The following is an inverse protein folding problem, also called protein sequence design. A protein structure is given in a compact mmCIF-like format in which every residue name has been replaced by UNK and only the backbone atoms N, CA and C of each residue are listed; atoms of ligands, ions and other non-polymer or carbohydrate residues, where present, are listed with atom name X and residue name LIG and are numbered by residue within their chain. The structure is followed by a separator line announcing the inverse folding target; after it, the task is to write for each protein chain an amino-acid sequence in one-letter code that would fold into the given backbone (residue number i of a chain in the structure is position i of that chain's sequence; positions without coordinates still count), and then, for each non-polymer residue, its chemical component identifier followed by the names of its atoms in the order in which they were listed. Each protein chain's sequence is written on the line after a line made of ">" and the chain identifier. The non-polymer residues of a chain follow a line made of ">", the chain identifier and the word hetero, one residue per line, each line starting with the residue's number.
data_IF_090410770333
#
_entry.id   IF_090410770333
#
_cell.length_a   1.000
_cell.length_b   1.000
_cell.length_c   1.000
_cell.angle_alpha   90.00
_cell.angle_beta   90.00
_cell.angle_gamma   90.00
#
_symmetry.space_group_name_H-M   'P 1'
#
loop_
_entity.id
_entity.type
_entity.pdbx_description
1 polymer ?
#
# COMPACT_ATOMS: atom_id res chain seq x y z
N UNK A 1 6.35 6.14 2.14
CA UNK A 1 7.10 7.07 2.86
C UNK A 1 7.17 5.97 4.53
N UNK A 2 8.63 5.53 4.90
CA UNK A 2 8.84 4.59 5.73
C UNK A 2 10.07 5.72 6.54
N UNK A 3 9.80 5.81 7.94
CA UNK A 3 11.36 6.56 8.10
C UNK A 3 11.65 8.04 7.89
N UNK A 4 10.67 8.62 7.44
CA UNK A 4 10.98 10.02 6.99
C UNK A 4 10.59 10.83 8.41
N UNK A 5 11.83 12.11 8.50
CA UNK A 5 11.46 12.92 9.61
C UNK A 5 10.95 14.81 8.88
N UNK A 6 10.86 14.11 7.66
CA UNK A 6 9.68 15.48 7.01
C UNK A 6 8.92 15.81 7.68
N UNK A 7 7.78 16.67 7.56
CA UNK A 7 6.72 17.28 7.95
C UNK A 7 5.61 16.83 6.93
N UNK A 8 6.52 16.99 5.53
CA UNK A 8 5.37 17.26 4.40
C UNK A 8 6.31 16.33 2.98
N UNK A 9 5.45 16.27 2.29
CA UNK A 9 5.64 15.28 1.09
C UNK A 9 4.87 16.00 -0.17
N UNK A 10 5.47 16.03 -1.66
CA UNK A 10 4.78 16.41 -2.47
C UNK A 10 4.15 14.96 -3.19
N UNK A 11 2.99 14.89 -3.27
CA UNK A 11 1.89 13.71 -3.75
C UNK A 11 1.84 13.95 -5.23
N UNK A 12 2.22 13.56 -6.39
CA UNK A 12 1.83 13.91 -8.07
C UNK A 12 0.65 12.51 -8.13
N UNK A 13 -0.44 12.47 -8.41
CA UNK A 13 -1.42 11.57 -9.24
C UNK A 13 -2.08 12.16 -10.10
N UNK A 14 -1.84 11.02 -11.20
CA UNK A 14 -2.49 10.86 -12.29
C UNK A 14 -3.53 9.62 -12.70
N UNK A 15 -4.88 10.28 -12.90
CA UNK A 15 -5.53 8.95 -13.04
C UNK A 15 -5.62 8.92 -15.03
N UNK A 16 -5.98 7.74 -15.10
CA UNK A 16 -6.64 7.23 -16.49
C UNK A 16 -7.45 6.61 -16.61
N UNK A 17 -8.11 6.66 -18.09
CA UNK A 17 -9.53 5.90 -17.98
C UNK A 17 -9.22 4.21 -18.17
N UNK A 18 -9.85 3.68 -17.75
CA UNK A 18 -9.90 1.93 -17.74
C UNK A 18 -9.39 1.53 -19.19
N UNK A 19 -9.80 2.18 -20.23
CA UNK A 19 -9.69 1.74 -21.64
C UNK A 19 -8.64 2.19 -22.26
N UNK A 20 -7.89 3.10 -21.79
CA UNK A 20 -6.31 4.38 -22.65
C UNK A 20 -5.74 4.72 -20.96
N UNK A 21 -4.36 3.58 -21.22
CA UNK A 21 -3.70 4.03 -19.85
C UNK A 21 -2.95 4.83 -20.28
N UNK A 22 -2.63 5.15 -21.68
CA UNK A 22 -1.63 6.04 -22.18
C UNK A 22 -2.11 7.50 -21.59
N UNK A 23 -3.52 7.98 -22.06
CA UNK A 23 -3.74 9.29 -21.68
C UNK A 23 -4.70 9.67 -20.03
N UNK A 24 -4.02 10.54 -19.45
CA UNK A 24 -4.06 11.09 -18.00
C UNK A 24 -5.39 11.94 -17.89
N UNK A 25 -6.34 11.53 -18.20
CA UNK A 25 -7.71 12.40 -17.55
C UNK A 25 -7.76 13.68 -16.65
N UNK A 26 -7.15 13.17 -15.46
CA UNK A 26 -6.91 14.22 -14.09
C UNK A 26 -5.96 13.80 -13.57
N UNK A 27 -5.10 15.21 -13.41
CA UNK A 27 -3.81 15.66 -12.76
C UNK A 27 -4.08 16.30 -11.11
N UNK A 28 -3.20 16.17 -10.22
CA UNK A 28 -3.13 16.39 -9.39
C UNK A 28 -1.44 16.48 -8.67
N UNK A 29 -1.45 17.44 -7.94
CA UNK A 29 -0.37 18.07 -7.21
C UNK A 29 -0.47 18.54 -5.60
N UNK A 30 -0.26 17.71 -4.65
CA UNK A 30 -1.06 17.70 -3.52
C UNK A 30 0.22 17.95 -2.55
N UNK A 31 0.19 19.01 -1.76
CA UNK A 31 1.38 18.65 -0.29
C UNK A 31 0.24 18.32 0.29
N UNK A 32 1.42 17.27 0.96
CA UNK A 32 0.70 16.37 1.93
C UNK A 32 1.55 16.05 3.45
N UNK A 33 0.59 16.69 4.43
CA UNK A 33 1.59 16.47 5.46
C UNK A 33 1.45 14.95 6.26
N UNK A 34 2.80 14.98 6.72
CA UNK A 34 3.14 13.25 6.68
C UNK A 34 1.91 12.67 7.76
N UNK A 35 1.80 13.69 8.51
CA UNK A 35 0.88 13.13 10.05
C UNK A 35 -0.48 12.93 9.36
N UNK A 36 -0.95 13.73 8.53
CA UNK A 36 -2.65 13.87 7.68
C UNK A 36 -2.66 12.05 6.83
N UNK A 37 -1.39 11.86 6.35
CA UNK A 37 -1.34 10.62 5.54
C UNK A 37 -1.47 9.26 6.35
N UNK A 38 -0.31 9.30 7.42
CA UNK A 38 -0.66 8.38 8.77
C UNK A 38 -1.84 8.23 8.89
N UNK A 39 -3.01 9.07 8.99
CA UNK A 39 -3.89 8.80 9.74
C UNK A 39 -5.28 7.93 8.96
N UNK A 40 -4.48 8.01 7.45
CA UNK A 40 -5.32 7.22 6.10
C UNK A 40 -4.37 5.52 6.30
N UNK A 41 -3.53 5.33 6.94
CA UNK A 41 -2.87 4.39 6.80
C UNK A 41 -3.20 3.07 7.79
N UNK A 42 -3.68 1.55 7.23
CA UNK A 42 -4.09 1.04 7.92
C UNK A 42 -3.14 1.00 9.34
N UNK A 43 -3.26 0.13 10.53
CA UNK A 43 -2.86 0.28 11.57
C UNK A 43 -1.81 -0.99 11.85
N UNK A 44 -1.41 -1.75 10.85
CA UNK A 44 -0.64 -2.84 10.30
C UNK A 44 0.76 -2.09 10.04
N UNK A 45 0.94 -0.41 10.10
CA UNK A 45 1.74 0.49 9.49
C UNK A 45 2.68 0.34 10.21
N UNK A 46 2.13 0.20 11.80
CA UNK A 46 3.12 0.41 13.03
C UNK A 46 3.62 -0.44 13.26
N UNK A 47 3.45 -2.39 12.71
CA UNK A 47 3.76 -2.98 12.51
C UNK A 47 4.29 -3.86 11.32
N UNK A 48 4.71 -2.64 10.59
CA UNK A 48 5.37 -3.31 9.09
C UNK A 48 6.37 -4.12 9.34
N UNK A 49 7.25 -4.09 10.17
CA UNK A 49 8.85 -5.10 10.18
C UNK A 49 8.24 -6.81 10.20
N UNK A 50 7.12 -6.95 11.32
CA UNK A 50 6.44 -7.98 11.78
C UNK A 50 6.11 -8.55 10.26
N UNK A 51 5.27 -7.68 9.63
CA UNK A 51 4.46 -8.91 8.72
C UNK A 51 5.57 -8.90 7.77
N UNK A 52 6.28 -7.95 7.18
CA UNK A 52 7.20 -7.97 6.41
C UNK A 52 8.56 -9.68 6.40
N UNK A 53 8.83 -10.01 7.71
CA UNK A 53 9.24 -10.55 8.25
C UNK A 53 8.56 -12.45 8.06
N UNK A 54 7.18 -11.92 8.26
CA UNK A 54 6.35 -13.23 8.03
C UNK A 54 6.11 -13.19 6.50
N UNK A 55 5.83 -12.51 6.18
CA UNK A 55 5.66 -12.34 4.44
C UNK A 55 6.89 -13.23 3.39
N UNK A 56 8.66 -12.64 4.27
CA UNK A 56 9.55 -13.11 3.73
C UNK A 56 9.60 -15.00 3.90
N UNK A 57 9.36 -14.89 5.46
CA UNK A 57 9.34 -16.58 5.44
C UNK A 57 8.62 -17.52 4.66
N UNK A 58 7.19 -17.14 4.78
CA UNK A 58 6.10 -17.99 3.90
C UNK A 58 6.61 -17.99 2.47
N UNK A 59 6.82 -16.76 1.79
CA UNK A 59 7.13 -16.85 0.39
C UNK A 59 8.15 -17.67 0.32
N UNK A 60 9.43 -17.39 0.77
CA UNK A 60 10.38 -18.21 0.54
C UNK A 60 10.46 -19.55 0.15
N UNK A 61 9.24 -20.34 0.41
CA UNK A 61 8.65 -21.87 0.37
C UNK A 61 8.38 -21.64 -1.24
N UNK A 62 6.92 -20.61 -0.77
CA UNK A 62 6.98 -20.77 -2.36
C UNK A 62 7.86 -20.33 -3.86
N UNK A 63 8.92 -19.74 -3.49
CA UNK A 63 9.41 -19.51 -4.54
C UNK A 63 10.75 -20.91 -5.18
N UNK A 64 10.67 -21.18 -4.14
CA UNK A 64 11.35 -22.53 -4.37
C UNK A 64 10.57 -24.03 -4.78
N UNK A 65 9.48 -23.48 -4.93
CA UNK A 65 8.55 -24.65 -5.91
C UNK A 65 8.45 -25.90 -4.76
N UNK A 66 8.60 -26.03 -3.37
CA UNK A 66 8.76 -27.02 -2.59
C UNK A 66 7.91 -26.75 -1.46
N UNK A 67 6.63 -27.22 -1.30
CA UNK A 67 5.55 -26.22 0.12
C UNK A 67 4.64 -27.66 0.28
N UNK A 68 4.92 -28.12 1.58
CA UNK A 68 4.30 -29.03 2.01
C UNK A 68 2.79 -28.46 2.43
N UNK A 69 1.99 -29.65 2.82
CA UNK A 69 0.49 -28.91 3.07
C UNK A 69 0.03 -28.24 3.86
N UNK A 70 0.74 -28.26 5.22
CA UNK A 70 1.36 -26.92 6.33
C UNK A 70 1.34 -25.86 6.28
N UNK A 71 2.72 -25.99 5.16
CA UNK A 71 3.02 -24.73 4.43
C UNK A 71 2.44 -23.59 3.94
N UNK A 72 1.05 -24.66 2.78
CA UNK A 72 0.24 -23.98 2.30
C UNK A 72 -0.84 -23.45 2.93
N UNK A 73 -1.01 -23.91 3.86
CA UNK A 73 -2.23 -23.71 4.93
C UNK A 73 -1.68 -22.56 5.58
N UNK A 74 -0.30 -22.48 5.89
CA UNK A 74 0.23 -21.30 7.07
C UNK A 74 0.70 -20.34 5.58
N UNK A 75 0.78 -20.02 4.31
CA UNK A 75 0.38 -19.19 3.43
C UNK A 75 -0.90 -18.68 3.00
N UNK A 76 -1.46 -19.43 3.23
CA UNK A 76 -3.48 -19.23 3.24
C UNK A 76 -3.72 -18.38 4.64
N UNK A 77 -3.11 -18.54 5.42
CA UNK A 77 -3.73 -17.93 6.38
C UNK A 77 -2.91 -16.72 6.98
N UNK A 78 -2.01 -16.39 6.41
CA UNK A 78 -1.23 -15.35 6.75
C UNK A 78 -1.47 -14.20 5.59
N UNK A 79 -2.19 -14.97 4.26
CA UNK A 79 -2.67 -14.23 3.41
C UNK A 79 -3.89 -13.50 3.70
N UNK A 80 -5.03 -14.44 4.26
CA UNK A 80 -6.38 -13.89 4.55
C UNK A 80 -5.84 -12.66 5.66
N UNK A 81 -5.32 -13.28 6.79
CA UNK A 81 -5.48 -12.22 8.23
C UNK A 81 -4.66 -10.58 7.49
N UNK A 82 -3.54 -10.94 6.81
CA UNK A 82 -3.04 -9.87 6.10
C UNK A 82 -4.03 -9.10 5.47
N UNK A 83 -4.60 -9.59 4.12
CA UNK A 83 -5.64 -8.59 3.31
C UNK A 83 -6.24 -8.19 4.26
N UNK A 84 -6.78 -8.80 5.57
CA UNK A 84 -8.19 -8.13 6.20
C UNK A 84 -7.84 -6.95 7.11
N UNK A 85 -6.56 -7.19 7.38
CA UNK A 85 -5.84 -6.05 8.00
C UNK A 85 -5.22 -4.73 7.34
N UNK A 86 -4.73 -5.29 6.00
CA UNK A 86 -3.56 -4.53 5.17
C UNK A 86 -4.81 -3.43 4.18
N UNK A 87 -6.10 -3.65 4.12
CA UNK A 87 -7.31 -3.17 3.45
C UNK A 87 -8.80 -2.42 4.26
N UNK A 88 -7.88 -2.36 4.99
CA UNK A 88 -9.12 -2.17 6.55
C UNK A 88 -9.25 -0.20 6.70
N UNK A 89 -8.24 0.36 5.85
CA UNK A 89 -8.64 1.74 5.88
C UNK A 89 -8.31 2.48 4.42
N UNK A 90 -8.62 3.35 4.89
CA UNK A 90 -8.48 4.29 3.14
C UNK A 90 -7.51 4.13 2.32
N UNK A 91 -6.26 4.26 2.75
CA UNK A 91 -4.88 3.72 2.16
C UNK A 91 -4.67 2.41 2.68
N UNK A 92 -4.80 1.62 1.61
CA UNK A 92 -4.54 0.05 1.41
C UNK A 92 -3.12 -0.37 1.24
N UNK A 93 -2.22 -1.28 2.20
CA UNK A 93 -0.79 -1.81 2.02
C UNK A 93 -1.06 -2.86 0.75
N UNK A 94 -0.02 -3.11 -0.11
CA UNK A 94 0.35 -4.25 -1.06
C UNK A 94 1.51 -4.78 -0.90
N UNK A 95 1.79 -6.19 -0.30
CA UNK A 95 3.47 -6.36 0.17
C UNK A 95 3.64 -7.53 -1.11
N UNK A 96 4.43 -7.00 -2.12
CA UNK A 96 4.89 -7.68 -3.66
C UNK A 96 6.02 -8.22 -3.54
N UNK A 97 6.74 -8.96 -4.36
CA UNK A 97 7.99 -9.36 -4.72
C UNK A 97 8.19 -8.91 -6.09
N UNK A 98 9.46 -8.10 -6.17
CA UNK A 98 9.45 -7.75 -7.58
C UNK A 98 10.49 -9.02 -7.96
N UNK A 99 11.22 -8.52 -9.44
CA UNK A 99 11.12 -9.58 -10.48
C UNK A 99 12.83 -10.08 -9.89
N UNK A 100 13.37 -8.94 -8.95
CA UNK A 100 14.63 -9.58 -7.98
C UNK A 100 14.27 -10.51 -6.71
N UNK A 101 12.85 -10.50 -6.46
CA UNK A 101 12.47 -11.13 -5.35
C UNK A 101 12.83 -10.70 -3.88
N UNK A 102 13.32 -9.07 -4.42
CA UNK A 102 12.85 -8.01 -3.13
C UNK A 102 11.45 -7.89 -2.58
N UNK A 103 11.29 -7.87 -1.56
CA UNK A 103 9.96 -7.35 -1.16
C UNK A 103 9.83 -5.64 -1.35
N UNK A 104 8.25 -5.53 -1.70
CA UNK A 104 8.15 -3.83 -1.94
C UNK A 104 6.67 -4.12 -1.40
N UNK A 105 6.59 -2.38 -0.61
CA UNK A 105 5.55 -2.26 -0.33
C UNK A 105 4.86 -1.15 -1.27
N UNK A 106 3.70 -1.42 -1.04
CA UNK A 106 2.85 -0.38 -2.27
C UNK A 106 1.73 -0.10 -1.57
N UNK A 107 1.11 1.32 -2.21
CA UNK A 107 0.11 2.20 -1.24
C UNK A 107 -1.01 1.62 -2.30
N UNK A 108 -2.29 1.89 -1.94
CA UNK A 108 -3.36 2.23 -2.73
C UNK A 108 -4.34 2.59 -2.34
N UNK A 109 -5.15 3.58 -3.25
CA UNK A 109 -6.33 4.24 -2.94
C UNK A 109 -7.20 4.22 -3.80
N UNK A 110 -8.21 4.11 -3.51
CA UNK A 110 -9.39 4.26 -5.15
C UNK A 110 -9.45 5.72 -5.26
N UNK A 111 -9.91 5.93 -6.45
CA UNK A 111 -9.88 7.33 -7.13
C UNK A 111 -11.44 8.13 -6.14
N UNK A 112 -12.58 7.27 -5.89
CA UNK A 112 -13.79 7.48 -5.72
C UNK A 112 -12.80 8.30 -3.95
N UNK A 113 -12.48 7.46 -3.02
CA UNK A 113 -11.72 7.70 -1.75
C UNK A 113 -10.45 9.06 -1.80
N UNK A 114 -10.06 8.97 -2.98
CA UNK A 114 -9.01 10.07 -3.30
C UNK A 114 -9.61 11.19 -3.10
N UNK A 115 -10.65 11.46 -4.06
CA UNK A 115 -11.68 12.85 -3.96
C UNK A 115 -11.99 12.89 -2.74
N UNK A 116 -12.84 11.96 -1.88
CA UNK A 116 -13.71 11.80 -1.04
C UNK A 116 -12.69 12.90 0.41
N UNK A 117 -11.98 12.23 0.32
CA UNK A 117 -10.78 11.77 1.97
C UNK A 117 -9.86 12.75 1.50
N UNK A 118 -9.04 12.94 0.06
CA UNK A 118 -8.10 13.82 0.18
C UNK A 118 -8.29 15.34 -0.45
N UNK A 119 -9.25 15.43 -1.58
CA UNK A 119 -9.15 16.18 -2.25
C UNK A 119 -9.90 17.39 -1.27
N UNK A 120 -11.03 17.19 -0.21
CA UNK A 120 -11.83 17.62 0.51
C UNK A 120 -11.02 17.86 1.59
N UNK A 121 -10.07 17.20 1.88
CA UNK A 121 -9.28 17.68 3.59
C UNK A 121 -8.57 19.25 3.66
N UNK A 122 -9.40 19.89 4.42
CA UNK A 122 -9.14 21.14 4.42
C UNK A 122 -7.65 21.46 4.58
N UNK A 123 -6.73 20.58 5.70
CA UNK A 123 -5.24 20.30 6.16
C UNK A 123 -4.68 20.41 4.79
N UNK A 124 -5.09 19.96 3.52
CA UNK A 124 -4.10 19.53 2.48
C UNK A 124 -4.00 20.21 1.47
N UNK A 125 -2.90 20.72 1.14
CA UNK A 125 -3.11 21.88 0.16
C UNK A 125 -2.72 21.22 -1.43
N UNK A 126 -3.72 21.55 -2.66
CA UNK A 126 -4.24 21.07 -3.69
C UNK A 126 -3.81 22.24 -4.57
N UNK A 127 -3.02 21.23 -5.67
CA UNK A 127 -2.26 22.72 -6.70
C UNK A 127 -3.01 22.14 -8.53
#
# INVERSE_FOLDING_TARGET
>A
IKETTAEYFILAVGFHNGIDKKNIVEEYLVLMPVKVWESYLPDIWSKTSEFEQMYKELSSHRLKGERSDEQEEAWLQFRIKYRKLAESSTVKLRFKRDSKGQLRIQSAISFSDFKTKILQNPHIKIY
#
